data_IF_373825543628
#
_entry.id   IF_373825543628
#
_cell.length_a   1.000
_cell.length_b   1.000
_cell.length_c   1.000
_cell.angle_alpha   90.00
_cell.angle_beta   90.00
_cell.angle_gamma   90.00
#
_symmetry.space_group_name_H-M   'P 1'
#
loop_
_entity.id
_entity.type
_entity.pdbx_description
1 polymer ?
#
# COMPACT_ATOMS: atom_id res chain seq x y z
N UNK A 1 2.17 -11.14 21.34
CA UNK A 1 1.78 -9.89 20.72
C UNK A 1 1.75 -10.59 19.46
N UNK A 2 0.70 -10.29 19.05
CA UNK A 2 0.00 -11.20 17.20
C UNK A 2 -0.48 -10.08 16.46
N UNK A 3 0.53 -9.56 15.18
CA UNK A 3 0.66 -8.13 14.40
C UNK A 3 -0.54 -9.19 13.32
N UNK A 4 -1.45 -8.49 12.49
CA UNK A 4 -2.04 -8.92 11.28
C UNK A 4 -2.06 -7.29 10.13
N UNK A 5 -1.22 -8.20 9.48
CA UNK A 5 -0.86 -6.95 8.19
C UNK A 5 -1.65 -7.04 7.02
N UNK A 6 -2.42 -6.15 6.39
CA UNK A 6 -3.12 -6.81 5.26
C UNK A 6 -3.01 -5.72 4.30
N UNK A 7 -3.09 -5.97 3.12
CA UNK A 7 -2.96 -5.25 2.06
C UNK A 7 -3.58 -5.96 0.76
N UNK A 8 -4.72 -5.20 0.30
CA UNK A 8 -5.35 -5.48 -0.73
C UNK A 8 -5.87 -4.19 -1.92
N UNK A 9 -4.93 -3.63 -1.88
CA UNK A 9 -4.58 -2.33 -3.03
C UNK A 9 -4.57 -2.05 -4.15
N UNK A 10 -4.59 -3.35 -4.35
CA UNK A 10 -3.99 -4.18 -5.65
C UNK A 10 -4.92 -4.92 -6.70
N UNK A 11 -5.00 -5.74 -7.77
CA UNK A 11 -4.91 -6.97 -8.12
C UNK A 11 -4.27 -7.98 -7.07
N UNK A 12 -3.42 -7.81 -6.64
CA UNK A 12 -2.38 -8.91 -5.67
C UNK A 12 -2.72 -8.48 -3.83
N UNK A 13 -3.66 -9.35 -3.32
CA UNK A 13 -4.01 -9.26 -1.63
C UNK A 13 -2.73 -10.37 -1.70
N UNK A 14 -2.30 -9.62 0.32
CA UNK A 14 -1.57 -10.43 1.07
C UNK A 14 -1.94 -9.91 2.44
N UNK A 15 -1.71 -11.38 3.10
CA UNK A 15 -1.66 -10.76 4.67
C UNK A 15 -0.55 -11.52 5.32
N UNK A 16 -0.24 -11.44 6.72
CA UNK A 16 1.16 -11.58 7.23
C UNK A 16 1.01 -11.70 9.05
N UNK A 17 0.65 -12.57 9.44
CA UNK A 17 0.70 -13.02 10.93
C UNK A 17 2.32 -12.71 11.47
N UNK A 18 2.43 -11.93 12.41
CA UNK A 18 4.11 -11.96 12.85
C UNK A 18 3.88 -11.54 14.39
N UNK A 19 4.48 -12.43 15.04
CA UNK A 19 4.43 -12.32 16.62
C UNK A 19 5.60 -11.35 17.38
N UNK A 20 5.95 -10.22 16.56
CA UNK A 20 6.84 -9.14 17.02
C UNK A 20 8.19 -9.87 17.39
N UNK A 21 8.33 -11.10 16.72
CA UNK A 21 9.81 -11.55 16.18
C UNK A 21 10.22 -12.45 14.78
N UNK A 22 9.60 -13.12 14.52
CA UNK A 22 9.55 -13.81 13.43
C UNK A 22 7.75 -13.95 13.01
N UNK A 23 7.90 -13.77 11.72
CA UNK A 23 6.49 -14.34 10.54
C UNK A 23 6.29 -15.36 11.02
N UNK A 24 5.26 -15.67 11.74
CA UNK A 24 4.31 -17.27 11.44
C UNK A 24 3.84 -17.34 10.73
N UNK A 25 3.07 -16.61 9.82
CA UNK A 25 2.29 -17.05 8.25
C UNK A 25 2.49 -15.82 7.37
N UNK A 26 2.37 -16.32 6.17
CA UNK A 26 2.34 -15.56 5.48
C UNK A 26 1.69 -15.61 4.29
N UNK A 27 0.66 -14.90 3.72
CA UNK A 27 -0.14 -15.39 2.06
C UNK A 27 -0.39 -14.32 1.54
N UNK A 28 -0.50 -14.84 0.11
CA UNK A 28 -0.52 -14.15 -0.96
C UNK A 28 -1.19 -14.59 -2.00
N UNK A 29 -2.20 -13.87 -2.91
CA UNK A 29 -3.01 -14.28 -3.73
C UNK A 29 -3.18 -12.95 -4.87
N UNK A 30 -3.12 -13.63 -6.19
CA UNK A 30 -3.79 -12.35 -7.29
C UNK A 30 -5.51 -12.70 -7.14
N UNK A 31 -6.05 -11.89 -7.36
CA UNK A 31 -7.41 -11.78 -7.50
C UNK A 31 -8.11 -11.99 -9.11
N UNK A 32 -8.72 -13.43 -8.28
CA UNK A 32 -9.62 -14.52 -9.91
C UNK A 32 -10.93 -13.99 -9.32
N UNK A 33 -11.17 -13.72 -7.62
CA UNK A 33 -12.87 -13.33 -7.33
C UNK A 33 -12.67 -11.84 -6.74
N UNK A 34 -13.67 -11.80 -5.72
CA UNK A 34 -13.39 -10.26 -5.00
C UNK A 34 -12.60 -10.79 -3.76
N UNK A 35 -11.85 -9.17 -3.38
CA UNK A 35 -10.98 -9.51 -1.95
C UNK A 35 -12.03 -9.38 -0.83
N UNK A 36 -13.22 -9.35 -0.89
CA UNK A 36 -14.08 -9.46 0.52
C UNK A 36 -14.52 -10.84 0.58
N UNK A 37 -14.61 -11.26 -0.43
CA UNK A 37 -14.79 -13.03 -0.38
C UNK A 37 -13.63 -14.10 0.15
N UNK A 38 -12.49 -13.39 -0.04
CA UNK A 38 -11.47 -14.12 0.30
C UNK A 38 -10.19 -14.09 1.31
N UNK A 39 -10.57 -12.40 1.84
CA UNK A 39 -9.65 -11.73 2.78
C UNK A 39 -9.90 -12.83 3.96
N UNK A 40 -11.10 -12.69 4.07
CA UNK A 40 -11.39 -12.95 5.74
C UNK A 40 -11.21 -14.82 5.75
N UNK A 41 -12.00 -15.59 4.44
CA UNK A 41 -11.37 -16.86 5.16
C UNK A 41 -9.84 -17.24 4.87
N UNK A 42 -8.77 -16.21 4.62
CA UNK A 42 -7.24 -16.30 4.04
C UNK A 42 -6.83 -16.23 5.63
N UNK A 43 -7.35 -14.94 6.87
CA UNK A 43 -7.14 -14.34 7.79
C UNK A 43 -7.43 -15.74 8.57
N UNK A 44 -8.41 -16.36 8.74
CA UNK A 44 -8.71 -17.82 9.08
C UNK A 44 -8.05 -18.64 9.33
N UNK A 45 -7.51 -19.03 7.92
CA UNK A 45 -6.75 -20.15 7.65
C UNK A 45 -4.90 -20.13 8.16
N UNK A 46 -4.51 -18.77 7.76
CA UNK A 46 -3.64 -18.77 8.48
C UNK A 46 -3.70 -18.37 10.29
N UNK A 47 -4.26 -17.90 10.84
CA UNK A 47 -4.94 -18.16 12.69
C UNK A 47 -5.19 -19.62 12.69
N UNK A 48 -5.92 -20.50 11.94
CA UNK A 48 -5.78 -21.81 11.81
C UNK A 48 -4.83 -22.75 12.22
N UNK A 49 -3.46 -22.14 11.15
CA UNK A 49 -2.61 -22.76 10.87
C UNK A 49 -1.19 -22.50 12.27
N UNK A 50 -1.54 -21.36 12.70
CA UNK A 50 -0.78 -20.75 13.42
C UNK A 50 -1.23 -21.24 15.34
N UNK A 51 -2.90 -21.85 15.01
CA UNK A 51 -3.07 -22.50 16.54
C UNK A 51 -3.42 -20.70 17.08
N UNK A 52 -3.92 -19.81 16.65
CA UNK A 52 -4.27 -18.48 17.38
C UNK A 52 -5.72 -18.80 16.88
N UNK A 53 -6.24 -17.48 17.52
CA UNK A 53 -7.86 -17.18 17.26
C UNK A 53 -7.53 -15.44 17.06
N UNK A 54 -8.77 -15.00 16.49
CA UNK A 54 -8.94 -13.86 16.22
C UNK A 54 -8.93 -12.86 17.22
N UNK A 55 -9.03 -13.16 18.32
CA UNK A 55 -8.78 -12.23 19.89
C UNK A 55 -7.52 -12.23 20.40
N UNK A 56 -6.51 -13.01 20.03
CA UNK A 56 -5.41 -13.13 20.66
C UNK A 56 -4.52 -12.09 19.12
N UNK A 57 -5.11 -11.50 18.40
CA UNK A 57 -4.37 -10.05 17.94
C UNK A 57 -4.25 -9.27 18.39
N UNK A 58 -3.22 -8.41 18.30
CA UNK A 58 -2.87 -7.29 19.56
C UNK A 58 -2.75 -5.84 18.94
N UNK A 59 -2.75 -6.37 17.62
CA UNK A 59 -2.40 -5.00 16.67
C UNK A 59 -2.39 -5.21 15.32
N UNK A 60 -3.52 -4.41 14.55
CA UNK A 60 -3.82 -4.51 12.64
C UNK A 60 -2.90 -3.23 12.04
N UNK A 61 -2.19 -3.70 11.16
CA UNK A 61 -1.43 -2.67 10.36
C UNK A 61 -2.70 -3.15 8.78
N UNK A 62 -2.29 -1.68 8.16
CA UNK A 62 -3.44 -1.87 6.94
C UNK A 62 -2.81 -0.97 5.98
N UNK A 63 -2.39 -1.42 4.46
CA UNK A 63 -2.30 -0.57 3.40
C UNK A 63 -3.48 0.38 3.34
N UNK A 64 -3.08 1.23 3.27
CA UNK A 64 -4.34 2.50 3.12
C UNK A 64 -4.75 2.68 1.65
N UNK A 65 -3.51 2.50 0.71
CA UNK A 65 -3.60 2.97 -0.67
C UNK A 65 -2.92 3.77 -0.89
N UNK A 66 -2.40 4.82 -1.96
CA UNK A 66 -3.46 4.75 -3.11
C UNK A 66 -3.56 2.80 -3.84
N UNK A 67 -4.57 3.14 -4.56
CA UNK A 67 -4.75 2.00 -5.45
C UNK A 67 -6.10 2.02 -5.79
N UNK A 68 -6.57 0.56 -6.04
CA UNK A 68 -8.07 -0.49 -5.99
C UNK A 68 -8.74 0.75 -5.07
N UNK A 69 -9.74 1.27 -5.51
CA UNK A 69 -10.86 1.67 -4.43
C UNK A 69 -11.42 0.93 -3.71
N UNK A 70 -12.04 -0.21 -4.49
CA UNK A 70 -12.92 -1.19 -3.53
C UNK A 70 -11.87 -2.24 -3.21
N UNK A 71 -10.53 -2.28 -3.40
CA UNK A 71 -9.07 -3.17 -2.68
C UNK A 71 -9.04 -2.06 -1.56
N UNK A 72 -9.00 -1.32 -1.34
CA UNK A 72 -8.68 -0.20 -0.01
C UNK A 72 -9.36 -0.33 0.69
N UNK A 73 -11.08 0.24 0.29
CA UNK A 73 -12.13 0.14 1.37
C UNK A 73 -12.11 -1.10 2.17
N UNK A 74 -11.84 -2.45 0.87
CA UNK A 74 -12.15 -3.75 2.04
C UNK A 74 -10.91 -3.88 2.51
N UNK A 75 -9.66 -3.47 2.70
CA UNK A 75 -8.56 -3.88 3.56
C UNK A 75 -9.05 -2.90 5.20
N UNK A 76 -9.32 -1.56 4.57
CA UNK A 76 -9.15 -0.73 5.62
C UNK A 76 -10.70 -1.09 6.42
N UNK A 77 -11.57 -1.34 5.90
CA UNK A 77 -12.65 -2.12 6.43
C UNK A 77 -12.61 -3.19 7.84
N UNK A 78 -12.11 -4.12 6.93
CA UNK A 78 -11.61 -5.38 7.17
C UNK A 78 -10.78 -5.09 8.63
N UNK A 79 -9.62 -4.02 8.42
CA UNK A 79 -9.03 -4.24 9.74
C UNK A 79 -9.33 -3.02 10.57
N UNK A 80 -10.68 -2.03 10.45
CA UNK A 80 -11.07 -1.41 11.18
C UNK A 80 -11.92 -2.32 11.85
N UNK A 81 -12.43 -3.56 11.75
CA UNK A 81 -13.86 -4.32 12.64
C UNK A 81 -12.84 -5.14 13.43
N UNK A 82 -11.67 -5.71 13.15
CA UNK A 82 -10.86 -6.65 14.31
C UNK A 82 -10.35 -5.81 15.21
N UNK A 83 -9.89 -4.61 14.40
CA UNK A 83 -9.26 -3.29 15.48
C UNK A 83 -10.58 -3.08 16.71
N UNK A 84 -12.35 -2.57 16.08
CA UNK A 84 -12.85 -2.66 16.89
C UNK A 84 -12.99 -3.46 17.71
N UNK A 85 -13.38 -4.73 17.33
CA UNK A 85 -13.85 -5.90 18.07
C UNK A 85 -12.73 -6.30 18.98
N UNK A 86 -11.53 -6.61 18.83
CA UNK A 86 -10.34 -6.44 19.94
C UNK A 86 -10.24 -5.06 20.79
N UNK A 87 -10.71 -4.27 20.58
CA UNK A 87 -10.22 -2.62 21.40
C UNK A 87 -8.64 -2.39 21.38
N UNK A 88 -8.21 -3.12 19.83
CA UNK A 88 -6.85 -2.64 19.90
C UNK A 88 -6.30 -1.87 18.57
N UNK A 89 -4.98 -1.04 18.75
CA UNK A 89 -4.59 -0.29 17.65
C UNK A 89 -4.39 -0.50 16.59
N UNK A 90 -4.42 -0.13 15.85
CA UNK A 90 -4.11 0.21 14.22
C UNK A 90 -2.55 0.86 13.79
N UNK A 91 -2.43 0.38 12.94
CA UNK A 91 -0.88 1.17 12.15
C UNK A 91 -1.35 1.07 10.41
N UNK A 92 -1.47 2.65 9.88
CA UNK A 92 -1.82 2.73 8.62
C UNK A 92 -0.51 2.98 7.82
N UNK A 93 -0.15 2.30 6.56
CA UNK A 93 0.59 2.92 5.63
C UNK A 93 0.16 2.88 4.10
N UNK A 94 0.89 3.82 3.52
CA UNK A 94 0.66 3.73 2.05
C UNK A 94 1.06 3.16 0.98
N UNK A 95 0.28 2.60 0.17
CA UNK A 95 1.06 1.42 -0.71
C UNK A 95 2.40 1.81 -1.72
N UNK A 96 2.87 3.49 -1.57
CA UNK A 96 3.63 3.71 -2.02
C UNK A 96 4.87 3.56 -1.51
N UNK A 97 4.77 4.30 0.22
CA UNK A 97 5.63 3.70 0.93
C UNK A 97 6.15 2.22 1.11
N UNK A 98 5.09 1.25 0.80
CA UNK A 98 5.29 -0.12 0.70
C UNK A 98 6.15 -0.86 -0.19
N UNK A 99 6.01 0.01 -1.55
CA UNK A 99 6.77 -0.53 -2.61
C UNK A 99 8.08 0.09 -2.52
N UNK A 100 8.29 1.26 -2.00
CA UNK A 100 10.04 1.67 -1.83
C UNK A 100 10.78 1.35 -0.65
N UNK A 101 9.97 0.76 0.42
CA UNK A 101 10.99 0.69 1.98
C UNK A 101 12.14 -0.58 1.48
N UNK A 102 11.25 -2.02 0.29
CA UNK A 102 12.42 -2.99 0.10
C UNK A 102 13.63 -2.50 -0.54
N UNK A 103 13.79 -1.48 -1.08
CA UNK A 103 14.98 -0.63 -1.90
C UNK A 103 15.76 -0.60 -0.88
N UNK A 104 17.35 -1.07 -0.20
CA UNK A 104 17.93 -1.02 0.56
C UNK A 104 19.53 0.21 0.04
N UNK A 105 19.34 0.32 -1.66
CA UNK A 105 20.52 1.68 -1.78
C UNK A 105 20.50 2.64 -1.87
N UNK A 106 21.45 3.31 -1.31
CA UNK A 106 21.34 4.54 -1.25
C UNK A 106 20.87 5.76 -2.39
N UNK A 107 20.11 5.80 -2.65
CA UNK A 107 19.39 6.43 -3.94
C UNK A 107 18.02 6.80 -4.02
N UNK A 108 17.62 7.87 -5.08
CA UNK A 108 16.76 8.59 -5.16
C UNK A 108 15.22 7.25 -5.41
N UNK A 109 13.99 7.42 -5.08
CA UNK A 109 13.43 6.06 -5.51
C UNK A 109 12.37 6.92 -5.97
N UNK A 110 11.32 6.59 -6.58
CA UNK A 110 9.71 7.21 -7.40
C UNK A 110 8.80 5.69 -7.44
N UNK A 111 8.55 5.25 -6.07
CA UNK A 111 7.07 4.63 -6.10
C UNK A 111 5.99 5.04 -7.24
N UNK A 112 5.09 4.16 -8.00
CA UNK A 112 4.05 4.35 -8.49
C UNK A 112 3.36 4.07 -8.87
N UNK A 113 2.07 4.39 -8.83
CA UNK A 113 0.70 3.40 -9.48
C UNK A 113 -0.29 3.75 -10.25
N UNK A 114 -0.64 2.53 -11.08
CA UNK A 114 -1.66 3.56 -12.10
C UNK A 114 -2.70 4.45 -11.60
N UNK A 115 -2.76 5.63 -11.89
CA UNK A 115 -4.14 6.03 -11.24
C UNK A 115 -5.18 6.60 -12.78
N UNK A 116 -4.76 5.93 -14.14
CA UNK A 116 -5.39 5.82 -14.83
C UNK A 116 -5.75 7.22 -16.20
N UNK A 117 -5.88 7.11 -17.04
CA UNK A 117 -6.08 8.99 -17.54
C UNK A 117 -4.66 8.71 -17.85
N UNK A 118 -3.58 8.19 -18.34
CA UNK A 118 -1.94 8.65 -18.22
C UNK A 118 -1.54 9.44 -17.50
N UNK A 119 -1.79 9.59 -16.43
CA UNK A 119 -1.78 9.47 -15.09
C UNK A 119 -1.05 8.29 -13.98
N UNK A 120 -0.15 8.86 -13.16
CA UNK A 120 -0.15 7.82 -11.83
C UNK A 120 -0.47 8.64 -10.54
N UNK A 121 -0.22 7.56 -9.36
CA UNK A 121 -0.32 7.83 -7.97
C UNK A 121 1.23 8.03 -7.75
N UNK A 122 2.52 8.64 -7.54
CA UNK A 122 3.42 8.70 -7.28
C UNK A 122 3.81 9.57 -5.95
N UNK A 123 4.96 8.98 -5.59
CA UNK A 123 5.59 9.84 -4.42
C UNK A 123 7.44 9.49 -4.67
N UNK A 124 7.85 10.51 -4.30
CA UNK A 124 9.92 10.31 -4.40
C UNK A 124 10.05 10.20 -2.88
N UNK A 125 10.97 9.50 -3.09
CA UNK A 125 11.60 8.92 -1.84
C UNK A 125 13.39 9.03 -2.07
N UNK A 126 13.83 9.29 -0.85
CA UNK A 126 15.78 9.62 -1.10
C UNK A 126 15.95 8.43 0.31
N UNK A 127 16.65 7.22 0.15
CA UNK A 127 17.75 6.77 0.88
C UNK A 127 18.58 6.96 1.02
N UNK A 128 19.11 7.07 2.38
CA UNK A 128 20.82 7.52 2.54
C UNK A 128 21.06 6.25 3.97
N UNK A 129 22.23 6.78 5.02
CA UNK A 129 22.81 5.98 5.75
C UNK A 129 21.27 6.07 7.37
N UNK A 130 20.78 7.28 7.13
CA UNK A 130 19.28 6.99 8.20
C UNK A 130 18.34 6.40 7.59
N UNK A 131 18.60 6.05 6.62
CA UNK A 131 17.01 5.52 5.97
C UNK A 131 16.57 5.93 5.03
N UNK A 132 14.98 5.75 4.75
CA UNK A 132 14.18 6.60 3.76
C UNK A 132 13.82 7.70 3.95
N UNK A 133 13.75 8.43 3.77
CA UNK A 133 13.48 10.02 3.46
C UNK A 133 12.69 10.19 2.37
N UNK A 134 11.34 10.55 2.77
CA UNK A 134 9.89 10.82 1.70
C UNK A 134 11.00 12.58 1.51
N UNK A 135 11.04 12.95 0.23
CA UNK A 135 11.16 14.04 -0.43
C UNK A 135 9.72 14.58 -1.40
N UNK A 136 8.68 13.70 -1.62
CA UNK A 136 7.31 14.31 -2.39
C UNK A 136 6.61 13.03 -1.70
N UNK A 137 5.14 13.24 -0.78
CA UNK A 137 4.41 13.05 -0.40
C UNK A 137 3.63 11.95 -1.08
N UNK A 138 2.50 11.33 -1.32
CA UNK A 138 1.68 10.57 -2.30
C UNK A 138 0.58 11.59 -2.98
N UNK A 139 1.20 12.02 -4.56
CA UNK A 139 -0.04 12.77 -4.92
C UNK A 139 -0.03 12.42 -6.76
N UNK A 140 -0.77 12.74 -6.85
CA UNK A 140 -1.16 12.94 -8.68
C UNK A 140 -0.28 13.10 -9.58
N UNK A 141 1.02 12.47 -10.43
CA UNK A 141 1.73 13.05 -11.37
C UNK A 141 1.98 13.10 -12.90
N UNK A 142 2.18 13.79 -13.30
CA UNK A 142 2.06 13.46 -14.92
C UNK A 142 3.35 13.25 -15.28
N UNK A 143 3.36 12.98 -16.66
CA UNK A 143 4.67 12.47 -17.38
C UNK A 143 5.61 13.81 -17.49
N UNK A 144 5.36 15.03 -17.15
CA UNK A 144 6.25 16.14 -17.10
C UNK A 144 6.75 16.21 -15.36
N UNK A 145 5.61 16.27 -14.30
CA UNK A 145 6.49 16.54 -13.40
C UNK A 145 7.16 15.32 -12.83
N UNK A 146 7.11 13.91 -13.57
CA UNK A 146 7.97 13.16 -13.51
C UNK A 146 9.25 13.04 -13.89
N UNK A 147 9.12 14.12 -15.24
CA UNK A 147 11.14 14.30 -15.86
C UNK A 147 11.32 15.37 -14.85
N UNK A 148 10.63 16.46 -14.35
CA UNK A 148 11.77 17.01 -13.11
C UNK A 148 11.14 16.80 -11.95
N UNK A 149 11.21 15.46 -11.88
CA UNK A 149 11.22 14.64 -10.14
C UNK A 149 12.69 13.70 -10.51
N UNK A 150 12.53 13.57 -11.83
CA UNK A 150 13.92 12.35 -12.20
C UNK A 150 14.61 12.82 -12.83
N UNK A 151 16.19 13.61 -12.31
CA UNK A 151 17.07 13.94 -12.82
C UNK A 151 18.41 13.27 -12.65
N UNK A 152 18.53 12.32 -12.26
CA UNK A 152 19.29 11.31 -11.40
C UNK A 152 19.08 10.37 -11.60
N UNK A 153 20.11 9.17 -11.74
CA UNK A 153 19.72 7.60 -11.37
C UNK A 153 18.54 7.02 -10.03
N UNK A 154 17.41 6.79 -10.89
CA UNK A 154 16.56 6.59 -9.49
C UNK A 154 15.88 5.04 -9.95
N UNK A 155 15.74 4.66 -8.94
CA UNK A 155 14.61 3.14 -8.76
C UNK A 155 12.96 3.82 -8.77
N UNK A 156 12.44 2.77 -10.18
CA UNK A 156 11.47 3.05 -10.33
C UNK A 156 10.85 1.64 -10.18
N UNK A 157 9.33 1.62 -9.32
CA UNK A 157 9.00 0.81 -8.67
C UNK A 157 7.22 1.01 -8.47
N UNK A 158 6.58 -0.24 -8.76
CA UNK A 158 5.34 -0.14 -8.99
C UNK A 158 4.78 -0.40 -10.34
N UNK A 159 3.41 -0.65 -10.39
CA UNK A 159 3.07 -0.94 -11.80
C UNK A 159 2.75 0.36 -13.19
N UNK A 160 2.76 1.89 -12.55
CA UNK A 160 2.21 2.60 -12.99
C UNK A 160 3.62 3.22 -13.42
N UNK A 161 4.62 2.31 -13.98
CA UNK A 161 5.41 1.98 -14.81
C UNK A 161 5.37 1.68 -16.00
N UNK A 162 4.41 0.60 -16.24
CA UNK A 162 4.49 0.22 -17.31
C UNK A 162 3.46 0.76 -18.65
N UNK A 163 2.37 1.56 -17.25
CA UNK A 163 1.33 2.37 -18.28
C UNK A 163 2.10 3.90 -18.67
N UNK A 164 3.42 4.33 -18.09
CA UNK A 164 3.79 5.67 -18.85
C UNK A 164 4.88 5.24 -19.93
N UNK A 165 5.44 4.00 -19.78
CA UNK A 165 6.56 3.76 -20.47
C UNK A 165 6.32 3.59 -21.80
N UNK A 166 5.01 3.54 -22.68
CA UNK A 166 5.10 3.70 -24.09
C UNK A 166 5.51 5.37 -24.48
N UNK A 167 4.86 6.21 -23.26
CA UNK A 167 5.48 7.71 -23.36
C UNK A 167 6.54 8.18 -22.59
N UNK A 168 7.40 7.49 -22.29
CA UNK A 168 8.64 8.27 -21.56
C UNK A 168 9.41 8.86 -22.52
N UNK A 169 10.29 10.25 -22.05
CA UNK A 169 11.24 10.74 -23.21
C UNK A 169 12.38 10.24 -23.26
N UNK A 170 13.32 9.95 -24.26
CA UNK A 170 14.52 9.22 -23.64
C UNK A 170 15.77 9.97 -22.53
N UNK A 171 15.20 11.32 -22.53
CA UNK A 171 16.17 11.98 -21.54
C UNK A 171 15.73 11.32 -20.24
N UNK A 172 14.51 10.72 -19.77
CA UNK A 172 13.85 10.30 -18.42
C UNK A 172 14.27 8.92 -18.47
N UNK A 173 14.05 8.19 -19.80
CA UNK A 173 14.22 6.72 -19.72
C UNK A 173 15.76 6.54 -19.03
N UNK A 174 16.80 6.98 -19.57
CA UNK A 174 18.35 6.97 -19.25
C UNK A 174 18.36 7.13 -17.82
N UNK A 175 17.67 7.72 -16.80
CA UNK A 175 17.74 7.79 -15.85
C UNK A 175 16.87 6.39 -14.75
N UNK A 176 16.19 5.99 -15.33
CA UNK A 176 14.90 5.13 -14.95
C UNK A 176 16.04 4.02 -14.29
N UNK A 177 16.28 3.02 -13.49
CA UNK A 177 16.36 1.95 -12.61
C UNK A 177 15.54 1.24 -12.36
N UNK A 178 15.17 0.23 -13.51
CA UNK A 178 14.00 -1.35 -13.08
C UNK A 178 15.21 -2.57 -12.37
N UNK A 179 14.43 -3.09 -11.50
CA UNK A 179 15.13 -4.14 -11.16
C UNK A 179 13.45 -5.24 -10.67
N UNK A 180 14.00 -6.09 -11.29
CA UNK A 180 12.75 -7.67 -11.22
C UNK A 180 12.83 -7.82 -9.79
N UNK A 181 13.94 -8.06 -8.96
CA UNK A 181 13.77 -8.25 -7.34
C UNK A 181 12.59 -7.80 -6.21
N UNK A 182 12.45 -5.94 -6.84
CA UNK A 182 11.02 -5.66 -6.34
C UNK A 182 9.86 -5.88 -6.90
N UNK A 183 9.10 -6.45 -5.88
CA UNK A 183 7.70 -6.27 -6.70
C UNK A 183 7.00 -4.66 -6.88
N UNK A 184 6.08 -5.06 -7.92
CA UNK A 184 5.35 -3.99 -8.37
C UNK A 184 4.18 -3.77 -7.40
N UNK A 185 4.01 -4.39 -6.70
CA UNK A 185 3.10 -4.56 -6.10
C UNK A 185 2.73 -4.09 -4.26
N UNK A 186 2.30 -3.63 -3.41
CA UNK A 186 2.70 -4.15 -1.83
C UNK A 186 2.53 -5.36 -1.58
N UNK A 187 3.01 -5.27 -0.34
CA UNK A 187 3.07 -7.05 0.19
C UNK A 187 3.09 -6.72 1.90
N UNK A 188 1.73 -7.65 2.34
CA UNK A 188 1.78 -7.53 3.90
C UNK A 188 2.88 -7.63 4.90
N UNK A 189 4.16 -8.15 3.90
CA UNK A 189 5.60 -8.86 4.60
C UNK A 189 6.15 -7.56 4.89
N UNK A 190 5.79 -6.64 3.82
CA UNK A 190 7.12 -5.48 3.84
C UNK A 190 6.15 -4.73 5.06
N UNK A 191 4.93 -4.82 5.10
CA UNK A 191 3.66 -3.94 6.05
C UNK A 191 4.05 -4.08 7.61
N UNK A 192 4.38 -5.24 7.65
CA UNK A 192 4.19 -5.82 8.74
C UNK A 192 6.03 -5.90 9.20
N UNK A 193 6.86 -5.37 8.67
CA UNK A 193 8.52 -5.21 9.39
C UNK A 193 8.27 -3.52 9.14
N UNK A 194 8.03 -2.70 8.28
CA UNK A 194 7.83 -1.23 8.70
C UNK A 194 6.64 -1.26 10.22
N UNK A 195 5.78 -1.89 10.11
CA UNK A 195 4.74 -1.86 11.65
C UNK A 195 5.73 -1.84 12.26
N UNK A 196 6.75 -3.01 12.94
CA UNK A 196 7.18 -2.88 13.68
C UNK A 196 8.04 -1.59 14.09
N UNK A 197 8.57 -1.61 13.22
CA UNK A 197 9.44 0.09 13.75
C UNK A 197 8.30 1.33 13.74
N UNK A 198 6.62 1.33 13.41
CA UNK A 198 5.94 2.20 13.75
C UNK A 198 5.91 1.72 15.45
N UNK A 199 5.31 0.71 15.74
CA UNK A 199 5.27 0.21 17.04
C UNK A 199 6.46 0.64 18.17
N UNK A 200 7.81 0.38 17.55
CA UNK A 200 9.08 0.77 18.54
C UNK A 200 8.75 2.91 18.76
N UNK A 201 8.29 3.27 17.80
CA UNK A 201 8.09 4.58 17.59
C UNK A 201 6.57 5.21 18.36
N UNK A 202 5.71 4.23 18.66
CA UNK A 202 4.25 4.20 19.31
C UNK A 202 3.63 5.13 18.39
N UNK A 203 4.28 5.17 16.79
CA UNK A 203 3.22 5.48 15.95
C UNK A 203 2.38 4.48 15.44
N UNK A 204 1.11 4.56 16.31
CA UNK A 204 -0.05 3.90 15.86
C UNK A 204 -1.32 4.79 16.13
N UNK A 205 -2.59 4.57 15.67
CA UNK A 205 -4.04 5.03 15.55
C UNK A 205 -4.76 4.31 16.41
N UNK A 206 -5.89 4.96 16.74
CA UNK A 206 -7.00 4.73 17.19
C UNK A 206 -7.97 4.26 15.48
N UNK A 207 -8.88 3.21 15.82
CA UNK A 207 -9.39 2.62 14.36
C UNK A 207 -9.88 3.55 13.98
N UNK A 208 -10.75 4.24 14.53
CA UNK A 208 -11.36 5.45 14.13
C UNK A 208 -11.16 6.42 13.16
N UNK A 209 -9.77 6.66 13.02
CA UNK A 209 -9.05 7.70 12.71
C UNK A 209 -8.13 6.71 11.66
N UNK A 210 -8.56 5.57 11.44
CA UNK A 210 -7.88 4.63 10.05
C UNK A 210 -8.89 4.89 8.71
N UNK A 211 -8.24 6.18 7.36
CA UNK A 211 -8.89 6.01 6.56
C UNK A 211 -8.12 5.80 4.89
N UNK A 212 -8.81 5.49 4.26
CA UNK A 212 -8.22 5.23 3.01
C UNK A 212 -7.73 6.63 2.78
N UNK A 213 -6.32 6.41 2.00
CA UNK A 213 -5.83 7.05 1.25
C UNK A 213 -6.22 7.56 -0.29
N UNK A 214 -7.57 7.94 -0.20
CA UNK A 214 -7.89 8.71 -1.74
C UNK A 214 -7.36 9.58 -2.52
N UNK A 215 -6.56 9.91 -3.08
CA UNK A 215 -5.85 10.82 -3.75
C UNK A 215 -7.09 11.49 -5.01
N UNK A 216 -7.73 10.86 -5.63
CA UNK A 216 -8.66 11.00 -6.43
C UNK A 216 -10.07 10.56 -5.56
N UNK A 217 -10.96 10.99 -6.13
CA UNK A 217 -12.68 10.66 -5.86
C UNK A 217 -12.84 9.46 -6.84
N UNK A 218 -13.64 8.95 -6.38
CA UNK A 218 -14.41 7.41 -7.06
C UNK A 218 -14.95 8.26 -8.51
N UNK A 219 -14.77 6.79 -9.42
CA UNK A 219 -15.88 7.72 -10.37
C UNK A 219 -17.07 8.02 -10.05
N UNK A 220 -17.72 7.43 -9.10
CA UNK A 220 -19.03 7.71 -8.38
C UNK A 220 -18.94 9.02 -7.91
N UNK A 221 -17.84 9.04 -7.27
CA UNK A 221 -17.85 10.51 -6.42
C UNK A 221 -17.71 11.84 -7.59
N UNK A 222 -17.28 11.20 -8.30
CA UNK A 222 -16.53 12.42 -9.46
C UNK A 222 -17.61 12.33 -10.08
N UNK A 223 -18.83 11.52 -10.58
CA UNK A 223 -20.14 11.99 -11.52
C UNK A 223 -20.61 12.44 -10.09
N UNK A 224 -21.01 12.56 -9.14
CA UNK A 224 -22.06 13.09 -8.08
C UNK A 224 -21.43 14.33 -8.02
N UNK A 225 -20.30 14.65 -8.22
CA UNK A 225 -19.55 16.54 -8.22
C UNK A 225 -19.86 16.38 -9.30
N UNK A 226 -20.31 15.75 -10.81
CA UNK A 226 -20.36 16.32 -12.00
C UNK A 226 -21.78 16.67 -12.14
N UNK A 227 -22.76 16.21 -11.23
CA UNK A 227 -23.91 16.41 -11.34
C UNK A 227 -24.88 15.22 -12.43
N UNK A 228 -24.08 13.86 -13.21
CA UNK A 228 -24.59 12.99 -13.36
C UNK A 228 -24.98 11.94 -12.60
N UNK A 229 -24.75 12.13 -11.06
CA UNK A 229 -25.44 10.89 -10.57
C UNK A 229 -26.23 11.90 -8.98
N UNK A 230 -27.65 11.40 -8.82
CA UNK A 230 -28.43 11.95 -7.44
C UNK A 230 -28.00 10.65 -6.62
N UNK A 231 -28.21 11.76 -5.56
CA UNK A 231 -27.80 11.08 -4.10
C UNK A 231 -29.49 10.53 -3.71
N UNK A 232 -29.28 9.17 -3.82
CA UNK A 232 -30.62 8.77 -3.43
C UNK A 232 -30.83 8.55 -1.62
N UNK A 233 -31.28 9.45 -1.49
CA UNK A 233 -31.64 9.37 0.11
C UNK A 233 -32.37 8.66 0.45
#
# INVERSE_FOLDING_TARGET
>A
MLLLSISTSTSFGSICLHDGKVILHEDSWHLEKSHAEVLGPRIQLGLDAIKQKASDISVVACDIGPGSFTGVRIGVSTAKAFAYANNIPVIAVDSLRLLAEPIKEPIQIVSMRDAQRQEVYAAVYKRDSDGIQEVATPQLMSLEQLEKSITSPTIVVGDGYEVLKPNLSKTLDKFIVRDSKYLDHPSATVLSGLSLVHLKLNKTLEWKLLEPLYIRLSAAEEKLVKGELKRHV
#
